data_IF_924481602830
#
_entry.id   IF_924481602830
#
_cell.length_a   1.000
_cell.length_b   1.000
_cell.length_c   1.000
_cell.angle_alpha   90.00
_cell.angle_beta   90.00
_cell.angle_gamma   90.00
#
_symmetry.space_group_name_H-M   'P 1'
#
loop_
_entity.id
_entity.type
_entity.pdbx_description
1 polymer ?
#
# COMPACT_ATOMS: atom_id res chain seq x y z
N UNK A 1 4.87 16.46 11.65
CA UNK A 1 5.01 15.27 12.20
C UNK A 1 5.03 15.05 13.94
N UNK A 2 3.60 13.88 14.07
CA UNK A 2 4.09 13.51 15.30
C UNK A 2 4.56 12.90 16.05
N UNK A 3 5.99 12.96 17.04
CA UNK A 3 6.62 12.48 17.41
C UNK A 3 6.56 10.89 17.25
N UNK A 4 5.94 9.97 17.70
CA UNK A 4 5.73 8.76 17.52
C UNK A 4 5.75 8.37 16.53
N UNK A 5 4.79 9.02 15.63
CA UNK A 5 5.00 8.79 13.74
C UNK A 5 6.79 9.17 12.96
N UNK A 6 7.60 10.29 13.61
CA UNK A 6 8.52 10.31 13.62
C UNK A 6 9.82 9.54 14.16
N UNK A 7 9.58 8.94 14.98
CA UNK A 7 10.21 7.70 15.67
C UNK A 7 10.06 6.77 14.73
N UNK A 8 8.97 5.71 14.69
CA UNK A 8 8.50 5.30 14.35
C UNK A 8 8.44 3.92 12.47
N UNK A 9 8.49 5.70 12.24
CA UNK A 9 8.64 5.55 10.30
C UNK A 9 10.24 4.72 9.99
N UNK A 10 11.37 5.28 10.73
CA UNK A 10 12.62 4.72 10.41
C UNK A 10 12.26 3.09 10.62
N UNK A 11 11.69 2.37 10.90
CA UNK A 11 11.22 0.87 11.10
C UNK A 11 10.43 0.53 10.02
N UNK A 12 9.82 0.98 9.23
CA UNK A 12 9.14 0.76 8.06
C UNK A 12 10.10 -0.81 7.22
N UNK A 13 11.18 -0.53 7.21
CA UNK A 13 11.69 -1.60 6.61
C UNK A 13 12.23 -2.53 7.40
N UNK A 14 12.01 -2.70 8.55
CA UNK A 14 11.68 -4.02 9.23
C UNK A 14 10.27 -4.69 9.15
N UNK A 15 9.67 -4.75 8.63
CA UNK A 15 7.73 -5.06 8.49
C UNK A 15 8.79 -6.25 7.48
N UNK A 16 8.09 -7.51 7.66
CA UNK A 16 8.20 -8.98 7.32
C UNK A 16 7.40 -9.84 7.14
N UNK A 17 6.12 -9.01 7.28
CA UNK A 17 5.17 -9.32 6.81
C UNK A 17 5.09 -8.93 5.42
N UNK A 18 3.70 -9.61 4.41
CA UNK A 18 3.18 -8.77 3.37
C UNK A 18 2.91 -7.33 3.24
N UNK A 19 2.66 -6.40 2.95
CA UNK A 19 2.53 -5.40 2.61
C UNK A 19 2.05 -4.37 1.24
N UNK A 20 0.26 -3.67 1.45
CA UNK A 20 -0.10 -3.93 -0.12
C UNK A 20 -1.08 -2.28 0.06
N UNK A 21 -0.36 -1.24 -0.21
CA UNK A 21 -0.58 0.09 -0.03
C UNK A 21 -1.28 0.41 -1.46
N UNK A 22 -2.19 1.25 -1.17
CA UNK A 22 -3.85 1.91 -1.99
C UNK A 22 -3.62 3.31 -2.15
N UNK A 23 -3.67 4.35 -2.88
CA UNK A 23 -3.81 5.31 -2.98
C UNK A 23 -4.96 6.07 -4.36
N UNK A 24 -5.56 6.96 -3.88
CA UNK A 24 -6.15 7.72 -5.23
C UNK A 24 -5.50 8.55 -6.22
N UNK A 25 -5.14 8.35 -7.39
CA UNK A 25 -4.52 9.26 -7.88
C UNK A 25 -4.80 11.36 -7.60
N UNK A 26 -6.28 11.17 -7.79
CA UNK A 26 -7.18 12.06 -8.28
C UNK A 26 -7.19 12.61 -6.63
N UNK A 27 -6.81 12.13 -5.61
CA UNK A 27 -6.61 12.47 -4.17
C UNK A 27 -6.53 14.13 -3.88
N UNK A 28 -7.56 15.06 -3.57
CA UNK A 28 -7.16 15.99 -3.29
C UNK A 28 -6.83 16.61 -1.64
N UNK A 29 -7.11 15.58 -1.12
CA UNK A 29 -7.15 16.08 0.68
C UNK A 29 -4.75 15.40 0.92
N UNK A 30 -5.16 14.47 -0.24
CA UNK A 30 -3.25 13.83 0.29
C UNK A 30 -2.61 13.79 -0.91
N UNK A 31 -1.24 13.99 -0.91
CA UNK A 31 -0.70 13.62 -2.17
C UNK A 31 -0.07 12.69 -2.20
N UNK A 32 -0.05 11.86 -2.96
CA UNK A 32 -0.27 10.16 -3.86
C UNK A 32 1.29 10.13 -3.23
N UNK A 33 2.29 10.72 -4.24
CA UNK A 33 3.80 11.19 -4.18
C UNK A 33 4.56 11.18 -3.00
N UNK A 34 4.20 12.45 -2.25
CA UNK A 34 4.65 12.42 -0.97
C UNK A 34 4.27 11.61 -0.29
N UNK A 35 3.32 11.12 -0.08
CA UNK A 35 2.89 9.54 0.82
C UNK A 35 2.91 8.09 0.58
N UNK A 36 1.79 8.10 0.31
CA UNK A 36 1.81 6.65 -0.72
C UNK A 36 3.04 6.04 -1.39
N UNK A 37 3.81 6.98 -2.46
CA UNK A 37 4.83 6.11 -2.88
C UNK A 37 5.94 6.53 -2.04
N UNK A 38 6.28 7.78 -1.34
CA UNK A 38 6.98 7.38 -0.19
C UNK A 38 7.12 6.39 0.76
N UNK A 39 6.19 6.13 1.00
CA UNK A 39 6.13 5.02 2.06
C UNK A 39 6.39 3.74 1.11
N UNK A 40 5.60 3.53 -0.12
CA UNK A 40 6.81 2.02 -0.59
C UNK A 40 7.90 2.01 -0.88
N UNK A 41 8.72 3.43 -0.98
CA UNK A 41 9.99 3.52 -1.04
C UNK A 41 10.57 3.10 0.23
N UNK A 42 10.12 3.34 1.54
CA UNK A 42 10.68 2.96 2.71
C UNK A 42 10.05 1.65 3.15
N UNK A 43 9.50 0.81 2.27
CA UNK A 43 8.91 -0.04 2.50
C UNK A 43 9.12 -1.25 1.62
N UNK A 44 10.03 -1.27 1.00
CA UNK A 44 10.52 -1.75 -0.39
C UNK A 44 10.37 -3.45 -0.75
N UNK A 45 10.17 -4.17 -0.15
CA UNK A 45 8.59 -5.24 0.10
C UNK A 45 7.47 -5.19 -0.20
N UNK A 46 6.78 -3.69 -0.28
CA UNK A 46 5.04 -3.59 -0.34
C UNK A 46 4.75 -3.36 -2.04
N UNK A 47 4.05 -3.88 -2.13
CA UNK A 47 3.33 -3.52 -2.99
C UNK A 47 2.38 -2.06 -3.39
N UNK A 48 2.69 -1.38 -4.52
CA UNK A 48 1.82 0.06 -4.24
C UNK A 48 0.88 -0.23 -5.86
N UNK A 49 -0.64 0.20 -5.11
CA UNK A 49 -1.45 0.24 -6.37
C UNK A 49 -2.29 1.58 -6.04
N UNK A 50 -1.74 2.52 -7.14
CA UNK A 50 -2.30 3.99 -7.26
C UNK A 50 -3.37 3.95 -8.40
N UNK A 51 -4.87 4.15 -7.94
CA UNK A 51 -5.48 4.08 -8.69
C UNK A 51 -6.09 5.15 -9.97
N UNK A 52 -5.95 5.31 -11.04
CA UNK A 52 -6.62 6.47 -11.34
C UNK A 52 -8.40 6.45 -11.54
N UNK A 53 -8.22 8.04 -11.24
CA UNK A 53 -9.85 8.69 -11.23
C UNK A 53 -10.34 8.13 -9.69
N UNK A 54 -9.99 7.98 -8.65
CA UNK A 54 -9.80 7.68 -7.40
C UNK A 54 -9.50 8.93 -6.29
N UNK A 55 -10.42 9.11 -5.51
CA UNK A 55 -9.91 10.33 -4.40
C UNK A 55 -9.60 9.48 -3.15
N UNK A 56 -9.73 10.41 -2.46
CA UNK A 56 -9.11 10.20 -0.84
C UNK A 56 -9.74 8.99 -0.25
N UNK A 57 -10.87 8.48 -0.24
CA UNK A 57 -11.55 7.37 0.14
C UNK A 57 -11.46 6.52 -0.71
N UNK A 58 -10.52 5.94 -1.12
CA UNK A 58 -10.24 5.12 -2.74
C UNK A 58 -10.67 3.71 -2.06
N UNK A 59 -11.07 3.02 -0.85
CA UNK A 59 -11.64 2.11 -0.68
C UNK A 59 -13.14 2.04 -0.48
N UNK A 60 -13.63 3.15 -0.76
CA UNK A 60 -15.11 2.74 -1.85
C UNK A 60 -15.06 2.61 -3.36
N UNK A 61 -14.43 2.89 -3.77
CA UNK A 61 -13.98 2.89 -5.11
C UNK A 61 -13.48 1.79 -5.78
N UNK A 62 -12.16 0.65 -4.90
CA UNK A 62 -12.03 -0.57 -4.92
C UNK A 62 -12.30 -1.73 -4.27
N UNK A 63 -13.28 -1.31 -3.71
CA UNK A 63 -13.55 -2.72 -2.61
C UNK A 63 -13.48 -3.92 -2.73
N UNK A 64 -13.63 -4.51 -4.12
CA UNK A 64 -13.08 -5.67 -4.60
C UNK A 64 -11.96 -6.08 -4.45
N UNK A 65 -10.94 -4.77 -5.38
CA UNK A 65 -9.39 -5.17 -5.38
C UNK A 65 -8.59 -5.48 -4.20
N UNK A 66 -9.37 -4.29 -2.63
CA UNK A 66 -8.73 -4.56 -1.73
C UNK A 66 -8.99 -6.52 -1.24
N UNK A 67 -10.51 -6.33 -1.07
CA UNK A 67 -10.91 -8.25 -1.12
C UNK A 67 -9.58 -8.99 -1.36
N UNK A 68 -9.56 -9.00 -2.91
CA UNK A 68 -8.53 -9.62 -3.28
C UNK A 68 -7.31 -9.62 -3.21
N UNK A 69 -6.74 -8.55 -2.49
CA UNK A 69 -5.44 -8.27 -2.48
C UNK A 69 -5.10 -8.66 -0.75
N UNK A 70 -6.33 -8.48 0.12
CA UNK A 70 -6.37 -9.44 1.63
C UNK A 70 -5.98 -11.22 1.51
N UNK A 71 -6.93 -11.68 0.57
CA UNK A 71 -7.22 -12.91 -0.01
C UNK A 71 -5.51 -13.48 -0.16
N UNK A 72 -4.91 -12.88 -0.78
CA UNK A 72 -3.80 -12.86 -1.35
C UNK A 72 -2.77 -13.35 -0.35
N UNK A 73 -2.43 -12.08 0.45
CA UNK A 73 -1.69 -12.11 1.59
C UNK A 73 -1.91 -13.37 2.69
N UNK A 74 -3.33 -13.31 2.91
CA UNK A 74 -3.17 -14.50 4.15
C UNK A 74 -2.59 -15.85 3.07
N UNK A 75 -2.85 -16.37 1.62
CA UNK A 75 -2.67 -17.56 0.46
C UNK A 75 -0.74 -17.57 0.80
N UNK A 76 -0.50 -16.27 0.65
CA UNK A 76 1.43 -16.12 0.65
C UNK A 76 1.64 -16.15 1.68
N UNK A 77 1.61 -16.14 2.79
CA UNK A 77 1.33 -16.49 4.29
C UNK A 77 1.56 -18.01 5.02
N UNK A 78 1.37 -18.85 3.97
CA UNK A 78 1.01 -20.49 4.08
C UNK A 78 2.46 -20.76 3.11
N UNK A 79 4.04 -19.75 2.47
CA UNK A 79 4.97 -20.32 2.46
C UNK A 79 4.89 -20.38 0.74
N UNK A 80 4.64 -19.63 0.19
CA UNK A 80 5.26 -19.27 -1.58
C UNK A 80 5.09 -18.01 -2.01
N UNK A 81 6.72 -16.95 -2.34
CA UNK A 81 6.60 -16.14 -3.17
C UNK A 81 6.11 -16.12 -4.24
N UNK A 82 5.58 -14.44 -4.17
CA UNK A 82 4.66 -14.11 -5.46
C UNK A 82 4.87 -12.92 -5.45
N UNK A 83 6.00 -12.16 -6.16
CA UNK A 83 6.12 -10.81 -6.89
C UNK A 83 5.11 -10.27 -7.57
N UNK A 84 4.31 -9.09 -7.08
CA UNK A 84 2.90 -8.72 -7.18
C UNK A 84 3.03 -7.99 -8.94
N UNK A 85 2.62 -8.73 -9.54
CA UNK A 85 2.15 -8.19 -11.04
C UNK A 85 0.76 -8.05 -11.36
N UNK A 86 0.12 -7.28 -11.34
CA UNK A 86 -1.20 -6.39 -11.61
C UNK A 86 -1.05 -5.46 -13.05
N UNK A 87 -1.35 -6.77 -13.70
CA UNK A 87 -1.44 -6.56 -15.10
C UNK A 87 -2.49 -5.08 -15.38
N UNK A 88 -2.43 -4.90 -16.07
CA UNK A 88 -3.10 -3.62 -16.82
C UNK A 88 -4.56 -3.14 -17.34
#
# INVERSE_FOLDING_TARGET
MIPAAARLHKRYAELAMPVAIFGGADDKIVDVEAHSVRLHQDVPQSALNVIPGAGHMVHYEIAEQIERAIRHMTRAGDGTQGRFAVAS
#
